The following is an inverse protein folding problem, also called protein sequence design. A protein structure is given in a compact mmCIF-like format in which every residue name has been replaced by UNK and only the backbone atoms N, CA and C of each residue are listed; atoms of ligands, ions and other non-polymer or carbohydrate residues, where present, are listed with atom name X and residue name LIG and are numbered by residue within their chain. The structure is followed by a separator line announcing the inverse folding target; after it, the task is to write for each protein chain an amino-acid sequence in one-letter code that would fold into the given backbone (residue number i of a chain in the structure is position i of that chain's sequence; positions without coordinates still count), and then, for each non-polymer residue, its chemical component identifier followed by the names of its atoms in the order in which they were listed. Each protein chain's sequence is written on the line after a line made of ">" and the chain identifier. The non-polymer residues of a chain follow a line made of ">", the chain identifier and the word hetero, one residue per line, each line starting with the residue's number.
data_IF_442228405938
#
_entry.id   IF_442228405938
#
_cell.length_a   1.000
_cell.length_b   1.000
_cell.length_c   1.000
_cell.angle_alpha   90.00
_cell.angle_beta   90.00
_cell.angle_gamma   90.00
#
_symmetry.space_group_name_H-M   'P 1'
#
loop_
_entity.id
_entity.type
_entity.pdbx_description
1 polymer ?
#
# COMPACT_ATOMS: atom_id res chain seq x y z
N UNK A 1 11.94 -2.77 1.87
CA UNK A 1 12.30 -2.52 0.74
C UNK A 1 13.63 -4.02 0.40
N UNK A 2 13.32 -4.54 -1.20
CA UNK A 2 14.28 -5.46 -1.44
C UNK A 2 15.63 -4.70 -1.02
N UNK A 3 16.41 -5.77 -0.42
CA UNK A 3 17.92 -5.63 -0.65
C UNK A 3 18.66 -5.83 -2.07
N UNK A 4 19.76 -3.86 -1.60
CA UNK A 4 19.98 -4.17 -3.28
C UNK A 4 21.33 -4.98 -3.01
N UNK A 5 21.99 -5.95 -3.69
CA UNK A 5 23.03 -6.65 -3.22
C UNK A 5 24.08 -5.75 -4.37
N UNK A 6 23.88 -5.08 -5.58
CA UNK A 6 24.84 -4.70 -6.10
C UNK A 6 24.40 -4.03 -7.64
N UNK A 7 25.23 -2.93 -7.94
CA UNK A 7 24.69 -2.17 -8.85
C UNK A 7 25.87 -2.06 -10.01
N UNK A 8 25.30 -2.35 -11.29
CA UNK A 8 26.15 -2.10 -12.52
C UNK A 8 25.87 -1.73 -14.08
N UNK A 9 26.03 -0.16 -14.19
CA UNK A 9 25.77 0.82 -14.78
C UNK A 9 24.24 0.69 -14.49
N UNK A 10 23.30 0.19 -15.52
CA UNK A 10 21.64 0.04 -15.27
C UNK A 10 21.03 -1.38 -14.88
N UNK A 11 22.03 -2.33 -14.24
CA UNK A 11 21.45 -3.42 -13.81
C UNK A 11 21.58 -3.60 -12.25
N UNK A 12 20.84 -3.25 -11.91
CA UNK A 12 20.76 -3.67 -10.63
C UNK A 12 20.71 -5.08 -9.96
N UNK A 13 21.12 -5.96 -9.15
CA UNK A 13 21.42 -6.94 -8.54
C UNK A 13 20.43 -6.64 -7.06
N UNK A 14 19.58 -7.66 -6.93
CA UNK A 14 18.83 -7.44 -5.30
C UNK A 14 19.03 -9.37 -5.10
N UNK A 15 18.51 -8.67 -4.00
CA UNK A 15 18.50 -10.16 -3.31
C UNK A 15 16.98 -10.86 -3.84
N UNK A 16 17.13 -12.50 -4.06
CA UNK A 16 16.29 -13.53 -4.83
C UNK A 16 15.41 -13.50 -3.29
N UNK A 17 13.98 -13.53 -3.36
CA UNK A 17 13.05 -14.39 -2.30
C UNK A 17 12.37 -15.50 -3.59
N UNK A 18 12.63 -16.69 -2.30
CA UNK A 18 11.72 -17.82 -3.31
C UNK A 18 10.52 -18.08 -3.54
N UNK A 19 9.93 -17.40 -2.48
CA UNK A 19 8.03 -17.51 -2.58
C UNK A 19 7.90 -16.25 -3.61
N UNK A 20 8.67 -15.38 -4.04
CA UNK A 20 8.28 -14.03 -5.27
C UNK A 20 6.65 -13.27 -5.07
N UNK A 21 6.63 -13.59 -6.02
CA UNK A 21 5.24 -12.59 -6.46
C UNK A 21 4.24 -12.93 -5.06
N UNK A 22 3.80 -11.25 -4.77
CA UNK A 22 2.44 -11.74 -3.90
C UNK A 22 0.90 -11.82 -4.33
N UNK A 23 0.97 -11.98 -6.13
CA UNK A 23 -0.29 -12.73 -6.72
C UNK A 23 -0.42 -13.76 -6.69
N UNK A 24 0.22 -15.25 -5.89
CA UNK A 24 -0.12 -16.24 -5.72
C UNK A 24 0.09 -16.16 -3.87
N UNK A 25 -0.49 -15.33 -3.19
CA UNK A 25 -0.39 -15.26 -1.64
C UNK A 25 -1.43 -16.34 -1.44
N UNK A 26 -2.62 -16.75 -1.72
CA UNK A 26 -3.26 -17.53 -1.57
C UNK A 26 -3.33 -18.78 -1.41
N UNK A 27 -2.07 -19.68 -2.71
CA UNK A 27 -1.53 -20.44 -2.63
C UNK A 27 -0.86 -20.90 -1.69
N UNK A 28 0.12 -20.04 -1.28
CA UNK A 28 1.30 -20.02 -0.62
C UNK A 28 0.93 -20.22 0.98
N UNK A 29 0.07 -19.55 1.18
CA UNK A 29 -0.87 -19.43 2.54
C UNK A 29 -1.30 -20.99 2.66
N UNK A 30 -1.94 -21.26 1.60
CA UNK A 30 -2.88 -22.82 2.58
C UNK A 30 -1.41 -24.28 2.09
N UNK A 31 -0.25 -23.62 1.12
CA UNK A 31 0.93 -24.72 0.76
C UNK A 31 1.66 -24.44 2.73
N UNK A 32 1.84 -23.56 3.24
CA UNK A 32 2.63 -23.10 4.48
C UNK A 32 1.43 -23.97 5.34
N UNK A 33 0.04 -23.47 5.35
CA UNK A 33 -0.79 -23.49 6.92
C UNK A 33 -1.65 -24.31 7.11
N UNK A 34 -1.72 -24.82 5.61
CA UNK A 34 -2.99 -26.47 5.36
C UNK A 34 -4.66 -25.79 6.39
N UNK A 35 -4.77 -26.55 7.45
CA UNK A 35 -5.66 -26.39 8.34
C UNK A 35 -5.51 -25.24 9.50
N UNK A 36 -4.27 -24.45 9.34
CA UNK A 36 -3.99 -23.87 10.69
C UNK A 36 -4.22 -22.78 10.35
N UNK A 37 -5.40 -22.33 9.69
CA UNK A 37 -6.40 -21.02 10.42
C UNK A 37 -6.27 -20.09 11.07
N UNK A 38 -5.63 -20.63 12.07
CA UNK A 38 -5.41 -18.81 12.99
C UNK A 38 -3.94 -18.50 13.30
N UNK A 39 -3.04 -19.23 12.92
CA UNK A 39 -1.38 -18.89 12.69
C UNK A 39 -1.56 -18.12 10.87
N UNK A 40 -2.61 -18.65 10.17
CA UNK A 40 -2.59 -18.03 8.93
C UNK A 40 -2.69 -16.97 8.93
N UNK A 41 -4.62 -16.44 9.36
CA UNK A 41 -4.71 -14.80 10.28
C UNK A 41 -3.80 -14.44 10.06
N UNK A 42 -2.51 -14.38 11.33
CA UNK A 42 -2.25 -13.66 12.21
C UNK A 42 -1.15 -13.09 11.09
N UNK A 43 -0.28 -14.43 10.28
CA UNK A 43 0.75 -13.57 8.88
C UNK A 43 -0.37 -13.02 8.26
N UNK A 44 -1.49 -13.33 7.61
CA UNK A 44 -1.85 -11.98 6.87
C UNK A 44 -1.88 -10.74 7.25
N UNK A 45 -2.26 -10.83 8.67
CA UNK A 45 -2.91 -9.44 9.24
C UNK A 45 -0.98 -9.00 10.03
N UNK A 46 0.09 -9.40 9.59
CA UNK A 46 1.34 -9.18 9.33
C UNK A 46 1.60 -8.80 8.00
N UNK A 47 1.04 -9.12 6.96
CA UNK A 47 1.03 -9.01 5.73
C UNK A 47 0.51 -7.12 5.51
N UNK A 48 -0.34 -6.85 6.50
CA UNK A 48 -1.01 -5.82 6.55
C UNK A 48 0.02 -4.48 7.61
N UNK A 49 0.61 -5.14 8.38
CA UNK A 49 1.37 -4.28 9.31
C UNK A 49 2.53 -3.71 8.43
N UNK A 50 3.80 -4.85 8.18
CA UNK A 50 4.59 -4.44 7.08
C UNK A 50 4.53 -4.01 5.78
N UNK A 51 2.82 -3.48 4.88
CA UNK A 51 2.44 -2.88 4.17
C UNK A 51 2.39 -1.16 4.69
N UNK A 52 1.35 -1.21 5.78
CA UNK A 52 2.03 0.01 6.26
C UNK A 52 3.08 0.79 6.50
N UNK A 53 3.77 -0.29 7.51
CA UNK A 53 5.54 0.25 7.37
C UNK A 53 5.62 0.64 6.73
N UNK A 54 5.94 0.15 5.25
CA UNK A 54 7.07 0.56 4.17
C UNK A 54 6.07 2.00 3.79
N UNK A 55 4.94 2.00 4.31
CA UNK A 55 4.23 3.07 3.67
C UNK A 55 4.73 4.55 4.58
N UNK A 56 4.51 4.62 5.94
CA UNK A 56 5.04 5.17 7.02
C UNK A 56 6.77 5.47 6.34
N UNK A 57 7.36 4.51 6.30
CA UNK A 57 8.67 4.99 5.92
C UNK A 57 9.03 5.37 4.80
N UNK A 58 7.95 5.56 3.66
CA UNK A 58 8.24 6.00 2.28
C UNK A 58 7.52 7.67 3.02
N UNK A 59 6.97 7.87 3.68
CA UNK A 59 6.20 8.78 4.05
C UNK A 59 7.36 9.71 5.13
N UNK A 60 7.82 9.12 5.99
CA UNK A 60 8.56 10.16 7.37
C UNK A 60 10.50 9.57 7.52
N UNK A 61 10.73 8.96 6.77
CA UNK A 61 12.38 8.54 6.71
C UNK A 61 13.08 9.59 5.98
N UNK A 62 12.44 10.77 5.38
CA UNK A 62 13.10 12.03 5.43
C UNK A 62 12.09 13.47 5.54
N UNK A 63 12.99 14.01 6.79
CA UNK A 63 11.97 14.95 6.96
C UNK A 63 11.61 15.72 5.78
N UNK A 64 12.18 16.49 5.07
CA UNK A 64 12.44 17.65 4.05
C UNK A 64 11.44 16.48 2.95
N UNK A 65 11.07 15.16 2.84
CA UNK A 65 10.90 14.45 1.17
C UNK A 65 10.18 13.87 1.72
N UNK A 66 9.11 13.43 1.15
CA UNK A 66 7.76 12.33 0.97
C UNK A 66 7.87 11.70 -0.50
N UNK A 67 8.18 10.64 -0.60
CA UNK A 67 8.13 9.26 -1.03
C UNK A 67 6.79 8.98 -1.45
N UNK A 68 6.21 8.93 -2.84
CA UNK A 68 4.50 8.71 -3.15
C UNK A 68 4.95 7.15 -4.81
N UNK A 69 4.46 6.24 -4.04
CA UNK A 69 4.48 5.02 -5.38
C UNK A 69 3.24 5.74 -6.20
N UNK A 70 3.56 6.33 -7.35
CA UNK A 70 2.43 6.05 -8.29
C UNK A 70 2.09 5.25 -9.07
N UNK A 71 2.51 4.04 -9.40
CA UNK A 71 2.47 2.49 -9.69
C UNK A 71 1.47 2.01 -8.94
N UNK A 72 0.29 2.46 -8.75
CA UNK A 72 -0.59 1.95 -7.21
C UNK A 72 -2.00 2.05 -7.86
N UNK A 73 -2.57 1.91 -9.03
CA UNK A 73 -3.66 2.24 -9.66
C UNK A 73 -5.04 1.62 -9.81
N UNK A 74 -4.27 -0.30 -9.84
CA UNK A 74 -5.36 -1.31 -10.14
C UNK A 74 -4.93 -2.24 -8.63
N UNK A 75 -5.48 -2.81 -8.38
CA UNK A 75 -4.97 -3.65 -6.91
C UNK A 75 -4.03 -4.88 -7.34
N UNK A 76 -4.47 -5.41 -8.94
CA UNK A 76 -3.25 -5.85 -9.57
C UNK A 76 -1.75 -5.45 -9.69
N UNK A 77 -1.97 -4.55 -9.74
CA UNK A 77 -0.50 -3.74 -10.43
C UNK A 77 -0.09 -3.22 -8.68
N UNK A 78 -0.75 -2.93 -7.81
CA UNK A 78 -0.21 -2.45 -6.70
C UNK A 78 0.19 -3.47 -5.91
N UNK A 79 -0.35 -4.69 -6.40
CA UNK A 79 0.09 -5.35 -5.76
C UNK A 79 1.37 -6.29 -5.96
N UNK A 80 1.12 -5.94 -7.67
CA UNK A 80 2.38 -7.15 -8.49
C UNK A 80 4.30 -6.06 -7.78
N UNK A 81 3.49 -4.74 -7.11
CA UNK A 81 5.05 -3.68 -6.57
C UNK A 81 5.50 -4.62 -5.53
N UNK A 82 4.96 -5.35 -4.78
CA UNK A 82 6.08 -6.24 -3.28
C UNK A 82 6.17 -7.77 -3.76
N UNK A 83 7.06 -8.16 -3.07
CA UNK A 83 7.29 -9.21 -3.11
C UNK A 83 7.26 -10.09 -1.37
N UNK A 84 6.85 -11.42 -1.57
CA UNK A 84 7.04 -12.16 -0.11
C UNK A 84 8.63 -12.87 0.02
N UNK A 85 8.95 -12.61 1.43
CA UNK A 85 10.06 -13.03 1.81
C UNK A 85 9.91 -14.64 2.06
N UNK A 86 10.75 -15.89 2.53
CA UNK A 86 10.59 -16.72 3.11
C UNK A 86 9.97 -17.02 4.14
N UNK A 87 10.24 -16.02 4.97
CA UNK A 87 9.50 -15.70 6.15
C UNK A 87 8.04 -15.23 6.09
N UNK A 88 7.23 -15.06 5.35
CA UNK A 88 6.15 -14.63 5.02
C UNK A 88 6.26 -13.34 4.98
N UNK A 89 6.89 -12.35 4.74
CA UNK A 89 7.05 -10.79 5.15
C UNK A 89 6.66 -10.13 4.33
N UNK A 90 6.60 -8.93 3.84
CA UNK A 90 6.16 -8.05 2.46
C UNK A 90 7.39 -7.42 2.25
N UNK A 91 8.01 -7.27 1.06
CA UNK A 91 8.69 -6.56 0.88
C UNK A 91 8.43 -5.49 -0.29
N UNK A 92 8.62 -4.50 -0.53
CA UNK A 92 8.77 -3.21 -1.75
C UNK A 92 9.85 -3.43 -2.46
N UNK A 93 9.51 -3.80 -3.63
CA UNK A 93 10.48 -4.61 -4.63
C UNK A 93 10.51 -2.94 -5.82
N UNK A 94 9.20 -2.76 -6.43
CA UNK A 94 8.94 -1.94 -7.70
C UNK A 94 9.11 -0.37 -6.85
N UNK A 95 10.11 0.48 -7.63
CA UNK A 95 10.01 1.85 -7.27
C UNK A 95 10.87 2.41 -8.37
N UNK A 96 10.40 2.04 -9.33
CA UNK A 96 10.74 3.06 -10.75
C UNK A 96 10.07 4.28 -11.01
N UNK A 97 8.75 4.25 -10.82
CA UNK A 97 7.96 5.53 -10.59
C UNK A 97 7.24 5.71 -8.92
N UNK A 98 8.21 6.50 -8.82
CA UNK A 98 8.11 7.42 -7.42
C UNK A 98 7.91 8.66 -7.83
N UNK A 99 6.87 9.40 -7.15
CA UNK A 99 7.00 11.21 -6.88
C UNK A 99 7.45 11.00 -5.55
N UNK A 100 8.12 12.33 -5.51
CA UNK A 100 8.29 13.06 -4.43
C UNK A 100 7.74 14.49 -4.27
N UNK A 101 7.38 14.99 -2.90
CA UNK A 101 6.59 16.23 -2.10
C UNK A 101 8.00 16.72 -1.86
N UNK A 102 8.04 17.84 -2.08
CA UNK A 102 9.21 18.63 -1.21
C UNK A 102 8.50 19.12 -0.21
N UNK A 103 8.57 18.77 1.25
CA UNK A 103 8.07 19.46 2.28
C UNK A 103 8.08 20.89 2.99
N UNK A 104 9.34 21.08 2.52
CA UNK A 104 9.79 22.71 2.65
C UNK A 104 9.03 23.61 1.52
N UNK A 105 8.80 23.32 0.58
CA UNK A 105 8.17 23.83 -0.39
C UNK A 105 6.45 23.71 -0.65
N UNK A 106 6.15 22.79 -0.28
CA UNK A 106 4.35 22.08 0.30
C UNK A 106 4.27 21.84 -1.29
N UNK A 107 5.19 21.01 -1.97
CA UNK A 107 5.02 20.85 -3.80
C UNK A 107 4.10 20.09 -3.44
N UNK A 108 3.10 19.85 -4.32
CA UNK A 108 2.41 18.46 -4.23
C UNK A 108 2.61 17.96 -5.32
N UNK A 109 2.28 16.51 -5.61
CA UNK A 109 2.60 15.94 -7.22
C UNK A 109 1.52 15.57 -7.82
N UNK A 110 2.18 15.06 -9.14
CA UNK A 110 1.21 14.46 -9.68
C UNK A 110 1.83 12.94 -10.20
N UNK A 111 0.85 11.76 -10.51
CA UNK A 111 1.12 10.63 -10.99
C UNK A 111 0.85 10.03 -12.40
N UNK A 112 0.55 11.19 -13.34
CA UNK A 112 0.48 11.29 -14.10
C UNK A 112 -0.93 10.93 -14.95
N UNK A 113 -1.04 10.77 -16.20
CA UNK A 113 -2.62 10.66 -16.76
C UNK A 113 -3.05 9.14 -16.72
N UNK A 114 -4.16 8.66 -15.97
CA UNK A 114 -4.86 7.75 -16.03
C UNK A 114 -6.04 7.49 -16.57
N UNK A 115 -6.57 6.52 -17.40
CA UNK A 115 -7.87 6.05 -17.01
C UNK A 115 -8.52 5.73 -15.41
N UNK A 116 -9.72 5.97 -15.32
CA UNK A 116 -10.30 5.88 -14.10
C UNK A 116 -10.53 3.98 -13.42
N UNK A 117 -9.44 3.97 -12.31
CA UNK A 117 -9.01 3.10 -12.17
C UNK A 117 -9.59 2.85 -10.31
N UNK A 118 -9.38 1.43 -9.55
CA UNK A 118 -10.45 1.20 -8.74
C UNK A 118 -9.71 1.76 -7.17
N UNK A 119 -8.44 1.75 -7.33
CA UNK A 119 -7.98 2.08 -6.10
C UNK A 119 -7.08 3.22 -5.86
N UNK A 120 -7.72 4.21 -7.02
CA UNK A 120 -7.26 5.94 -7.38
C UNK A 120 -8.31 6.67 -6.11
N UNK A 121 -7.66 7.62 -5.18
CA UNK A 121 -8.21 8.06 -4.44
C UNK A 121 -9.41 9.54 -5.19
N UNK A 122 -10.49 9.87 -4.26
CA UNK A 122 -11.19 10.60 -5.67
C UNK A 122 -10.26 11.71 -5.94
N UNK A 123 -9.21 12.47 -5.49
CA UNK A 123 -8.49 13.82 -5.84
C UNK A 123 -7.97 13.32 -7.23
N UNK A 124 -7.83 12.58 -7.57
CA UNK A 124 -6.82 11.48 -8.69
C UNK A 124 -7.65 11.65 -9.91
N UNK A 125 -8.84 11.38 -9.50
CA UNK A 125 -10.43 11.54 -10.43
C UNK A 125 -10.61 13.10 -11.36
N UNK A 126 -11.15 12.82 -12.57
CA UNK A 126 -11.41 13.98 -13.00
C UNK A 126 -12.53 14.25 -12.55
N UNK A 127 -13.29 15.51 -12.15
CA UNK A 127 -14.35 16.19 -11.96
C UNK A 127 -14.97 15.12 -13.38
N UNK A 128 -16.33 15.65 -13.19
CA UNK A 128 -17.73 15.28 -13.94
C UNK A 128 -17.37 15.76 -15.86
N UNK A 129 -17.87 15.22 -16.43
CA UNK A 129 -17.55 15.68 -17.63
C UNK A 129 -17.46 16.14 -18.88
N UNK A 130 -17.60 17.59 -17.95
CA UNK A 130 -18.00 18.78 -19.32
C UNK A 130 -16.49 19.65 -18.82
N UNK A 131 -15.38 19.70 -18.68
CA UNK A 131 -13.92 19.69 -18.99
C UNK A 131 -12.67 19.23 -19.32
N UNK A 132 -12.42 19.44 -20.78
CA UNK A 132 -11.26 18.73 -21.20
C UNK A 132 -10.13 18.94 -20.57
N UNK A 133 -9.30 17.86 -20.50
CA UNK A 133 -7.83 17.99 -19.68
C UNK A 133 -7.25 18.71 -20.53
N UNK A 134 -7.05 19.67 -19.58
CA UNK A 134 -5.59 20.92 -20.02
C UNK A 134 -4.56 20.43 -19.04
N UNK A 135 -3.20 20.55 -19.69
CA UNK A 135 -1.85 20.70 -18.69
C UNK A 135 -2.23 21.70 -17.69
N UNK A 136 -2.82 23.01 -17.60
CA UNK A 136 -2.95 23.35 -16.32
C UNK A 136 -3.97 23.09 -15.87
N UNK A 137 -4.78 21.78 -15.34
CA UNK A 137 -6.08 21.16 -14.41
C UNK A 137 -5.28 19.83 -14.07
N UNK A 138 -3.89 19.68 -13.96
CA UNK A 138 -3.03 18.85 -13.04
C UNK A 138 -3.61 18.80 -11.92
N UNK A 139 -4.34 17.81 -11.55
CA UNK A 139 -4.83 17.41 -9.99
C UNK A 139 -3.77 17.05 -8.87
N UNK A 140 -3.09 18.47 -8.64
CA UNK A 140 -2.26 18.39 -7.60
C UNK A 140 -2.72 17.59 -6.22
N UNK A 141 -2.00 16.52 -5.66
CA UNK A 141 -2.25 15.71 -4.64
C UNK A 141 -0.95 15.79 -3.64
N UNK A 142 -1.09 15.18 -3.03
CA UNK A 142 -0.25 14.52 -1.69
C UNK A 142 -0.49 13.09 -1.19
N UNK A 143 0.60 12.85 -0.17
CA UNK A 143 0.40 11.15 -0.01
C UNK A 143 -0.47 10.63 0.38
N UNK A 144 -1.92 11.19 0.76
CA UNK A 144 -2.75 10.72 0.81
C UNK A 144 -3.35 9.95 0.23
N UNK A 145 -3.31 10.06 -0.93
CA UNK A 145 -3.20 9.26 -2.46
C UNK A 145 -3.57 7.69 -1.54
N UNK A 146 -1.92 7.24 -0.84
CA UNK A 146 -1.59 6.08 -0.70
C UNK A 146 -2.54 5.46 0.69
N UNK A 147 -2.93 6.63 1.36
CA UNK A 147 -3.32 6.17 2.89
C UNK A 147 -4.73 5.86 2.53
N UNK A 148 -5.28 6.37 1.29
CA UNK A 148 -6.74 6.09 0.66
C UNK A 148 -6.76 4.25 0.27
N UNK A 149 -5.73 3.60 -0.31
CA UNK A 149 -4.76 2.55 -0.90
C UNK A 149 -5.01 1.49 -0.13
N UNK A 150 -5.04 1.53 1.64
CA UNK A 150 -4.33 0.87 2.78
C UNK A 150 -5.79 -0.17 2.94
N UNK A 151 -7.00 0.32 2.67
CA UNK A 151 -8.13 -0.74 3.07
C UNK A 151 -8.30 -2.14 2.16
N UNK A 152 -7.90 -1.52 0.75
CA UNK A 152 -7.87 -2.62 -0.07
C UNK A 152 -6.78 -3.46 -0.99
N UNK A 153 -5.54 -3.29 -0.01
CA UNK A 153 -4.64 -3.64 0.12
C UNK A 153 -4.26 -4.76 1.18
N UNK A 154 -4.68 -3.97 2.58
CA UNK A 154 -5.24 -5.24 3.58
C UNK A 154 -6.37 -6.25 3.59
N UNK A 155 -7.26 -5.62 2.62
CA UNK A 155 -8.57 -6.58 2.73
C UNK A 155 -7.97 -7.76 1.47
N UNK A 156 -7.11 -7.72 0.42
CA UNK A 156 -6.42 -8.38 -0.13
C UNK A 156 -5.56 -9.53 0.61
N UNK A 157 -4.59 -8.67 1.47
CA UNK A 157 -4.01 -9.84 2.04
C UNK A 157 -4.53 -10.42 3.20
N UNK A 158 -5.85 -9.97 3.57
CA UNK A 158 -6.36 -10.72 4.89
C UNK A 158 -7.38 -11.87 4.23
N UNK A 159 -7.49 -11.59 2.43
CA UNK A 159 -8.45 -12.86 2.13
C UNK A 159 -9.97 -12.42 2.69
N UNK A 160 -11.00 -13.40 2.09
CA UNK A 160 -12.63 -13.67 1.97
C UNK A 160 -12.73 -13.92 3.54
N UNK A 161 -12.10 -15.05 3.98
CA UNK A 161 -12.17 -15.92 5.18
C UNK A 161 -12.10 -14.98 6.40
N UNK A 162 -11.10 -14.36 6.40
CA UNK A 162 -10.76 -13.20 7.63
C UNK A 162 -11.84 -12.25 7.93
N UNK A 163 -12.98 -12.25 7.68
CA UNK A 163 -14.22 -11.36 7.77
C UNK A 163 -13.91 -10.68 9.27
N UNK A 164 -13.62 -11.35 10.43
CA UNK A 164 -13.60 -10.59 11.90
C UNK A 164 -12.74 -9.76 11.97
N UNK A 165 -11.42 -9.66 11.55
CA UNK A 165 -10.34 -8.99 11.65
C UNK A 165 -10.35 -7.62 10.48
N UNK A 166 -11.17 -7.76 9.52
CA UNK A 166 -11.87 -6.96 9.01
C UNK A 166 -12.72 -5.89 9.51
N UNK A 167 -13.32 -6.72 10.69
CA UNK A 167 -14.44 -5.72 11.07
C UNK A 167 -13.90 -4.99 12.23
N UNK A 168 -12.73 -5.47 13.12
CA UNK A 168 -12.08 -5.12 13.79
C UNK A 168 -11.39 -3.59 13.33
N UNK A 169 -11.12 -3.75 11.84
CA UNK A 169 -10.13 -2.98 10.98
C UNK A 169 -11.35 -1.71 10.48
N UNK A 170 -12.62 -1.90 10.68
CA UNK A 170 -13.30 -1.14 9.70
C UNK A 170 -13.06 0.37 10.30
N UNK A 171 -12.84 0.86 11.47
CA UNK A 171 -13.41 2.19 11.87
C UNK A 171 -12.32 2.56 11.28
N UNK A 172 -10.85 2.19 11.33
CA UNK A 172 -9.86 3.26 10.64
C UNK A 172 -9.86 3.15 9.24
N UNK A 173 -9.97 1.69 8.99
CA UNK A 173 -10.30 1.73 7.10
C UNK A 173 -11.22 2.73 6.70
N UNK A 174 -12.50 2.76 7.58
CA UNK A 174 -13.34 4.28 7.45
C UNK A 174 -12.51 5.27 7.39
N UNK A 175 -11.91 5.55 8.35
CA UNK A 175 -10.88 7.43 8.26
C UNK A 175 -10.39 7.30 6.86
N UNK A 176 -9.18 6.24 6.60
CA UNK A 176 -8.44 5.86 5.46
C UNK A 176 -9.62 6.26 4.18
N UNK A 177 -10.69 5.89 4.52
CA UNK A 177 -11.74 6.11 3.27
C UNK A 177 -12.39 7.34 3.11
N UNK A 178 -12.14 8.73 3.80
CA UNK A 178 -12.36 10.10 3.72
C UNK A 178 -12.25 10.45 2.59
N UNK A 179 -13.02 11.33 1.86
CA UNK A 179 -13.50 11.88 0.69
C UNK A 179 -12.48 13.19 1.06
N UNK A 180 -12.32 13.90 1.78
CA UNK A 180 -11.56 14.70 2.22
C UNK A 180 -9.85 14.04 2.67
N UNK A 181 -8.95 14.35 2.19
CA UNK A 181 -7.91 13.89 2.22
C UNK A 181 -7.33 14.40 3.51
N UNK A 182 -7.13 15.86 4.05
CA UNK A 182 -6.77 15.93 5.14
C UNK A 182 -7.77 15.77 6.37
N UNK A 183 -8.39 14.37 6.69
CA UNK A 183 -9.03 13.64 6.99
C UNK A 183 -8.77 12.93 7.34
N UNK A 184 -7.97 12.33 6.31
CA UNK A 184 -7.48 10.71 5.95
C UNK A 184 -6.40 10.63 7.21
N UNK A 185 -5.81 9.58 8.04
CA UNK A 185 -4.79 9.60 9.02
C UNK A 185 -3.67 9.53 8.43
N UNK A 186 -2.67 9.66 9.48
CA UNK A 186 -1.28 9.48 8.69
C UNK A 186 -1.09 7.32 8.41
N UNK A 187 0.35 7.69 8.00
CA UNK A 187 0.42 5.89 7.64
C UNK A 187 0.90 5.83 9.20
N UNK A 188 1.51 6.26 10.02
CA UNK A 188 1.79 6.26 11.51
C UNK A 188 1.10 5.98 12.46
N UNK A 189 -0.36 6.72 12.31
CA UNK A 189 -1.64 6.49 12.84
C UNK A 189 -2.35 5.01 12.36
N UNK A 190 -2.34 4.82 11.54
CA UNK A 190 -2.97 3.53 10.68
C UNK A 190 -1.89 2.10 11.31
N UNK A 191 -0.93 2.69 10.90
CA UNK A 191 0.42 1.47 12.22
C UNK A 191 -0.13 1.22 13.01
N UNK A 192 0.13 2.42 14.35
CA UNK A 192 -0.13 2.02 15.81
C UNK A 192 -1.99 1.53 15.83
N UNK A 193 -3.05 1.66 15.27
CA UNK A 193 -4.19 1.06 15.05
C UNK A 193 -3.59 -0.10 14.73
N UNK A 194 -3.19 -0.51 13.73
CA UNK A 194 -2.99 -2.17 13.15
C UNK A 194 -2.34 -3.04 14.18
N UNK A 195 -1.16 -2.57 14.69
CA UNK A 195 -0.20 -3.21 16.16
C UNK A 195 -0.99 -3.23 16.93
N UNK A 196 -2.01 -2.40 17.57
CA UNK A 196 -2.97 -2.87 19.05
C UNK A 196 -3.93 -3.75 18.63
N UNK A 197 -4.26 -4.23 17.15
CA UNK A 197 -5.65 -5.56 17.09
C UNK A 197 -5.21 -6.40 18.20
N UNK A 198 -6.46 -6.74 18.72
CA UNK A 198 -6.30 -7.59 19.44
C UNK A 198 -6.77 -9.15 18.95
N UNK A 199 -6.05 -9.88 18.52
CA UNK A 199 -5.37 -11.32 18.00
C UNK A 199 -6.69 -12.34 19.40
N UNK A 200 -6.80 -11.94 20.33
CA UNK A 200 -7.83 -12.91 21.18
C UNK A 200 -9.16 -12.82 20.73
N UNK A 201 -9.74 -11.66 19.97
CA UNK A 201 -10.84 -11.61 19.86
C UNK A 201 -11.35 -11.56 18.76
N UNK A 202 -10.78 -12.43 17.90
CA UNK A 202 -10.74 -13.26 16.49
C UNK A 202 -11.29 -14.53 16.53
N UNK A 203 -11.30 -15.23 17.68
CA UNK A 203 -11.72 -16.33 17.47
C UNK A 203 -13.32 -16.72 17.42
#
# INVERSE_FOLDING_TARGET
>A
VTQIIGKCDSITITEHYQVGSILYLDQVMEAVYGNDHRTEAMTRMQLCIDYVEIIDFLHSWNPNKTYVMCDTYSLEVAVGQFLLTDKLRLVLNDVDYMAVIDNLRKKKITCGKREQFDLMAPEMLKPSQNKPWTIRNNFYYDEKIEIWKIPNMCNYFLGKENSMMMRQLSEIHSRCKNIDPRKRPSAREVLHMYKNINFSKCN
#
